data_IF_333806991292
#
_entry.id   IF_333806991292
#
_cell.length_a   1.000
_cell.length_b   1.000
_cell.length_c   1.000
_cell.angle_alpha   90.00
_cell.angle_beta   90.00
_cell.angle_gamma   90.00
#
_symmetry.space_group_name_H-M   'P 1'
#
loop_
_entity.id
_entity.type
_entity.pdbx_description
1 polymer ?
#
# COMPACT_ATOMS: atom_id res chain seq x y z
N UNK A 1 -6.88 3.88 0.39
CA UNK A 1 -8.07 3.01 -0.01
C UNK A 1 -9.17 3.16 1.62
N UNK A 2 -10.39 4.20 1.36
CA UNK A 2 -11.45 3.61 2.31
C UNK A 2 -11.85 2.91 2.23
N UNK A 3 -11.77 2.12 3.93
CA UNK A 3 -12.26 0.48 3.71
C UNK A 3 -13.81 0.43 4.17
N UNK A 4 -14.21 1.25 4.68
CA UNK A 4 -15.50 1.23 5.13
C UNK A 4 -15.51 0.20 6.31
N UNK A 5 -14.22 0.28 7.22
CA UNK A 5 -13.61 -0.23 8.29
C UNK A 5 -13.88 -0.25 9.56
N UNK A 6 -13.08 -1.21 10.42
CA UNK A 6 -12.83 -0.85 11.88
C UNK A 6 -11.74 0.31 12.31
N UNK A 7 -11.17 0.57 11.16
CA UNK A 7 -9.88 1.77 11.14
C UNK A 7 -10.03 2.89 11.01
N UNK A 8 -10.54 3.32 10.53
CA UNK A 8 -11.21 5.22 10.19
C UNK A 8 -12.38 5.08 10.71
N UNK A 9 -12.88 4.30 11.38
CA UNK A 9 -14.96 4.60 11.71
C UNK A 9 -14.31 5.54 12.68
N UNK A 10 -13.19 5.26 14.08
CA UNK A 10 -13.02 6.54 15.05
C UNK A 10 -13.26 8.03 14.44
N UNK A 11 -12.28 8.11 13.45
CA UNK A 11 -12.43 9.58 13.16
C UNK A 11 -13.61 9.84 12.38
N UNK A 12 -14.28 8.91 11.04
CA UNK A 12 -15.21 9.39 10.55
C UNK A 12 -16.77 9.72 11.13
N UNK A 13 -16.78 8.94 12.50
CA UNK A 13 -17.76 9.22 12.78
C UNK A 13 -17.96 10.53 14.32
N UNK A 14 -16.89 11.54 13.99
CA UNK A 14 -16.86 12.38 14.52
C UNK A 14 -16.80 13.70 13.60
N UNK A 15 -16.82 13.32 12.14
CA UNK A 15 -17.28 14.37 11.55
C UNK A 15 -18.46 14.35 11.17
N UNK A 16 -18.87 16.20 11.00
CA UNK A 16 -20.31 16.45 10.89
C UNK A 16 -20.07 16.58 9.22
N UNK A 17 -19.58 16.80 8.93
CA UNK A 17 -19.64 16.39 6.97
C UNK A 17 -18.72 15.41 6.34
N UNK A 18 -18.98 14.79 5.42
CA UNK A 18 -17.62 14.25 5.01
C UNK A 18 -17.43 14.60 3.25
N UNK A 19 -16.53 14.76 2.89
CA UNK A 19 -15.71 15.99 1.66
C UNK A 19 -15.02 14.56 0.67
N UNK A 20 -15.56 13.87 0.07
CA UNK A 20 -14.51 12.80 -1.16
C UNK A 20 -14.30 13.82 -2.08
N UNK A 21 -13.00 14.01 -2.58
CA UNK A 21 -12.42 14.38 -3.22
C UNK A 21 -11.74 13.72 -4.81
N UNK A 22 -12.05 13.91 -5.56
CA UNK A 22 -11.59 12.97 -6.67
C UNK A 22 -12.18 11.71 -6.59
N UNK A 23 -12.99 10.94 -5.85
CA UNK A 23 -13.61 9.45 -5.66
C UNK A 23 -13.61 9.08 -6.86
N UNK A 24 -12.98 7.76 -6.95
CA UNK A 24 -13.21 6.99 -8.12
C UNK A 24 -14.20 5.62 -7.51
N UNK A 25 -15.02 5.40 -8.58
CA UNK A 25 -16.01 4.18 -8.30
C UNK A 25 -14.99 3.13 -7.35
N UNK A 26 -14.17 2.40 -8.51
CA UNK A 26 -13.53 1.08 -8.20
C UNK A 26 -13.28 1.56 -6.44
N UNK A 27 -12.64 2.74 -5.98
CA UNK A 27 -12.15 2.47 -5.05
C UNK A 27 -13.20 2.37 -3.65
N UNK A 28 -14.62 2.45 -3.73
CA UNK A 28 -15.57 2.18 -3.35
C UNK A 28 -16.27 0.73 -3.55
N UNK A 29 -15.52 -0.02 -2.54
CA UNK A 29 -15.82 -1.21 -2.15
C UNK A 29 -17.22 -1.52 -1.80
N UNK A 30 -17.90 -2.48 -2.93
CA UNK A 30 -19.25 -2.87 -3.05
C UNK A 30 -19.83 -3.54 -1.52
N UNK A 31 -19.65 -2.43 -0.54
CA UNK A 31 -20.45 -2.67 0.79
C UNK A 31 -21.45 -1.59 0.89
N UNK A 32 -22.61 -1.67 2.14
CA UNK A 32 -23.31 -1.22 2.23
C UNK A 32 -22.38 0.39 3.08
N UNK A 33 -23.34 1.36 2.57
CA UNK A 33 -22.68 2.87 3.32
C UNK A 33 -23.06 2.56 4.84
N UNK A 34 -21.93 2.56 5.83
CA UNK A 34 -22.81 2.64 7.25
C UNK A 34 -22.43 3.96 8.05
N UNK A 35 -22.23 4.97 7.03
CA UNK A 35 -21.85 6.33 7.90
C UNK A 35 -22.92 7.06 8.03
N UNK A 36 -23.49 7.98 8.92
CA UNK A 36 -24.67 8.65 9.07
C UNK A 36 -24.52 9.80 8.58
N UNK A 37 -23.02 10.55 8.82
CA UNK A 37 -23.01 11.98 7.97
C UNK A 37 -22.87 12.18 6.62
N UNK A 38 -23.64 13.00 6.38
CA UNK A 38 -23.63 13.62 5.31
C UNK A 38 -22.61 13.63 4.28
N UNK A 39 -22.99 13.38 3.07
CA UNK A 39 -21.41 13.07 1.95
C UNK A 39 -21.78 13.71 1.07
N UNK A 40 -20.61 14.87 0.42
CA UNK A 40 -20.28 15.42 -0.48
C UNK A 40 -19.49 14.65 -1.47
N UNK A 41 -19.52 15.00 -3.03
CA UNK A 41 -18.28 14.52 -3.73
C UNK A 41 -18.27 15.75 -4.56
N UNK A 42 -16.84 15.62 -4.71
CA UNK A 42 -16.29 16.76 -5.90
C UNK A 42 -15.34 16.18 -6.79
N UNK A 43 -15.59 15.92 -8.26
CA UNK A 43 -15.00 15.60 -8.73
C UNK A 43 -15.11 15.43 -10.30
N UNK A 44 -14.67 15.40 -11.38
CA UNK A 44 -14.59 15.81 -12.43
C UNK A 44 -15.73 15.24 -13.19
N UNK A 45 -16.50 14.04 -12.61
CA UNK A 45 -17.50 13.24 -13.26
C UNK A 45 -18.46 13.00 -12.16
N UNK A 46 -19.70 12.18 -12.65
CA UNK A 46 -20.61 11.62 -11.48
C UNK A 46 -20.31 10.51 -11.13
N UNK A 47 -20.35 10.72 -9.49
CA UNK A 47 -19.80 9.49 -8.92
C UNK A 47 -21.18 8.57 -8.72
N UNK A 48 -21.09 6.93 -9.52
CA UNK A 48 -22.73 6.19 -8.78
C UNK A 48 -22.83 6.12 -7.78
N UNK A 49 -24.37 6.79 -7.17
CA UNK A 49 -24.96 6.68 -5.56
C UNK A 49 -25.47 5.82 -5.11
N UNK A 50 -25.27 4.57 -6.21
CA UNK A 50 -25.85 3.06 -5.58
C UNK A 50 -25.34 2.92 -4.34
N UNK A 51 -24.43 2.95 -3.77
CA UNK A 51 -23.29 2.28 -2.18
C UNK A 51 -23.43 3.57 -1.73
N UNK A 52 -22.86 4.40 -2.13
CA UNK A 52 -22.55 6.27 -1.45
C UNK A 52 -24.01 6.82 -1.11
N UNK A 53 -24.48 6.98 -0.56
CA UNK A 53 -25.55 8.40 -0.67
C UNK A 53 -25.63 9.81 0.21
N UNK A 54 -24.97 10.38 -1.51
CA UNK A 54 -24.40 11.53 -1.43
C UNK A 54 -25.11 12.43 -1.21
N UNK A 55 -25.14 13.47 -0.39
CA UNK A 55 -26.29 14.56 0.03
C UNK A 55 -25.95 15.93 -0.94
N UNK A 56 -24.87 15.64 -2.38
CA UNK A 56 -24.43 16.37 -3.33
C UNK A 56 -23.25 15.52 -3.61
N UNK A 57 -23.18 16.31 -5.45
CA UNK A 57 -22.41 16.09 -6.16
C UNK A 57 -21.47 17.24 -6.88
N UNK A 58 -20.64 17.85 -6.37
CA UNK A 58 -19.91 18.83 -7.30
C UNK A 58 -19.48 18.28 -8.53
N UNK A 59 -19.66 18.78 -10.00
CA UNK A 59 -18.80 18.22 -10.73
C UNK A 59 -18.75 19.00 -11.54
N UNK A 60 -17.17 19.45 -11.43
CA UNK A 60 -16.10 20.21 -12.82
C UNK A 60 -15.02 20.40 -12.39
N UNK A 61 -14.29 21.40 -12.13
CA UNK A 61 -12.34 21.77 -12.35
C UNK A 61 -12.45 21.58 -10.65
N UNK A 62 -12.21 19.90 -10.22
CA UNK A 62 -11.78 19.96 -8.31
C UNK A 62 -11.10 21.06 -7.86
N UNK A 63 -10.21 22.06 -8.46
CA UNK A 63 -9.40 23.13 -7.84
C UNK A 63 -10.17 24.55 -7.54
N UNK A 64 -11.02 24.48 -8.52
CA UNK A 64 -12.50 25.54 -8.38
C UNK A 64 -13.55 25.27 -7.40
N UNK A 65 -13.70 23.93 -7.57
CA UNK A 65 -14.91 23.63 -6.79
C UNK A 65 -14.62 23.68 -5.21
N UNK A 66 -13.06 23.62 -5.05
CA UNK A 66 -12.75 22.93 -3.70
C UNK A 66 -12.35 24.34 -3.51
N UNK A 67 -12.00 25.59 -4.06
CA UNK A 67 -12.05 26.96 -3.57
C UNK A 67 -13.25 27.50 -3.20
N UNK A 68 -13.94 27.23 -3.97
CA UNK A 68 -15.84 27.98 -3.20
C UNK A 68 -16.22 27.22 -2.55
N UNK A 69 -16.21 25.86 -1.81
CA UNK A 69 -17.05 25.43 -1.18
C UNK A 69 -15.83 25.92 -0.05
N UNK A 70 -14.80 26.00 -0.21
CA UNK A 70 -13.95 26.29 1.45
C UNK A 70 -14.32 28.20 1.87
N UNK A 71 -14.07 28.95 0.72
CA UNK A 71 -14.69 30.20 1.27
C UNK A 71 -15.87 30.75 2.13
N UNK A 72 -16.98 29.60 2.15
CA UNK A 72 -18.21 30.10 3.38
C UNK A 72 -17.75 29.00 4.96
N UNK A 73 -16.97 28.22 4.48
CA UNK A 73 -16.48 27.69 5.69
C UNK A 73 -16.41 28.38 6.86
N UNK A 74 -16.86 27.63 7.74
CA UNK A 74 -15.85 28.41 9.48
C UNK A 74 -14.77 27.33 9.44
N UNK A 75 -13.71 27.88 10.33
CA UNK A 75 -12.42 27.37 10.75
C UNK A 75 -13.10 26.06 11.36
N UNK A 76 -11.73 24.97 11.44
CA UNK A 76 -12.07 23.64 11.61
C UNK A 76 -12.36 23.22 13.41
N UNK A 77 -13.35 22.91 14.03
CA UNK A 77 -13.16 22.69 15.68
C UNK A 77 -12.64 21.55 15.85
N UNK A 78 -11.29 21.17 14.61
CA UNK A 78 -11.00 19.79 15.14
C UNK A 78 -9.45 20.26 15.91
N UNK A 79 -9.74 19.43 17.21
CA UNK A 79 -8.79 19.05 18.07
C UNK A 79 -7.22 17.87 16.83
N UNK A 80 -6.22 18.93 16.29
CA UNK A 80 -5.42 18.17 15.45
C UNK A 80 -4.70 17.33 16.45
N UNK A 81 -4.36 17.51 17.89
CA UNK A 81 -3.30 16.74 18.25
C UNK A 81 -4.34 15.51 18.73
N UNK A 82 -5.37 15.61 19.11
CA UNK A 82 -6.43 14.03 19.55
C UNK A 82 -6.33 13.42 18.42
N UNK A 83 -6.88 14.07 17.03
CA UNK A 83 -6.55 13.49 16.11
C UNK A 83 -5.61 12.75 15.58
N UNK A 84 -4.17 13.21 15.71
CA UNK A 84 -3.05 12.56 15.34
C UNK A 84 -2.77 11.10 16.39
N UNK A 85 -3.19 11.52 17.69
CA UNK A 85 -3.11 10.28 18.58
C UNK A 85 -3.93 9.61 18.19
N UNK A 86 -5.21 9.62 17.80
CA UNK A 86 -6.01 8.84 16.94
C UNK A 86 -5.58 7.83 16.24
N UNK A 87 -5.24 8.41 15.33
CA UNK A 87 -4.17 7.62 13.61
C UNK A 87 -3.34 7.48 14.43
N UNK A 88 -2.32 7.60 15.10
CA UNK A 88 -1.57 6.71 15.59
C UNK A 88 -1.59 5.37 16.91
N UNK A 89 -2.60 5.52 17.05
CA UNK A 89 -3.43 4.23 17.92
C UNK A 89 -4.00 3.47 16.58
N UNK A 90 -4.80 4.16 15.87
CA UNK A 90 -4.97 3.04 14.92
C UNK A 90 -4.36 2.43 14.31
N UNK A 91 -2.99 3.21 13.49
CA UNK A 91 -1.64 2.32 13.18
C UNK A 91 -1.14 1.24 14.16
N UNK A 92 -1.06 1.77 15.43
CA UNK A 92 -0.92 0.61 16.09
C UNK A 92 -0.97 -0.82 16.48
N UNK A 93 -2.49 -0.33 16.33
CA UNK A 93 -3.47 -1.53 16.01
C UNK A 93 -3.18 -2.43 15.05
N UNK A 94 -2.55 -2.33 13.85
CA UNK A 94 -2.92 -2.72 13.02
C UNK A 94 -0.96 -3.58 12.72
N UNK A 95 -0.03 -3.50 14.17
CA UNK A 95 0.85 -4.17 14.62
C UNK A 95 0.49 -5.59 14.72
N UNK A 96 1.42 -6.62 14.27
CA UNK A 96 1.03 -7.79 14.61
C UNK A 96 2.23 -8.93 15.15
N UNK A 97 1.74 -9.18 16.58
CA UNK A 97 2.67 -9.63 17.64
C UNK A 97 3.20 -11.12 16.53
N UNK A 98 4.30 -11.46 16.26
CA UNK A 98 5.20 -12.97 15.82
C UNK A 98 6.94 -13.00 16.17
N UNK A 99 6.91 -13.90 16.28
CA UNK A 99 8.61 -14.15 16.50
C UNK A 99 9.30 -14.22 14.81
N UNK A 100 8.17 -14.03 14.35
CA UNK A 100 9.15 -14.27 12.43
C UNK A 100 9.00 -12.58 11.78
N UNK A 101 9.46 -12.53 10.74
CA UNK A 101 9.36 -11.34 10.21
C UNK A 101 7.78 -10.91 9.97
N UNK A 102 7.32 -9.91 9.76
CA UNK A 102 5.98 -9.78 9.15
C UNK A 102 5.55 -8.77 8.35
N UNK A 103 4.54 -8.66 7.84
CA UNK A 103 4.66 -7.87 6.68
C UNK A 103 4.01 -5.96 6.86
N UNK A 104 3.98 -6.01 8.01
CA UNK A 104 3.69 -4.56 8.69
C UNK A 104 5.36 -3.85 9.15
N UNK A 105 5.82 -5.24 9.89
CA UNK A 105 7.38 -4.79 10.06
C UNK A 105 8.21 -4.42 9.00
N UNK A 106 7.65 -5.14 8.07
CA UNK A 106 8.82 -4.85 6.58
C UNK A 106 8.26 -3.62 5.86
N UNK A 107 7.19 -2.78 6.07
CA UNK A 107 7.05 -2.02 5.68
C UNK A 107 7.03 -0.41 6.72
N UNK A 108 6.97 -0.92 8.04
CA UNK A 108 7.20 0.18 8.58
C UNK A 108 8.89 0.46 8.59
N UNK A 109 9.73 -0.37 8.30
CA UNK A 109 11.12 -0.37 8.33
C UNK A 109 11.59 -0.08 7.17
N UNK A 110 10.88 -0.55 6.19
CA UNK A 110 11.33 0.37 4.80
C UNK A 110 10.74 1.98 4.80
N UNK A 111 9.74 2.08 5.20
CA UNK A 111 9.38 3.37 5.51
C UNK A 111 10.43 4.59 6.23
N UNK A 112 10.83 3.84 7.14
CA UNK A 112 11.78 4.91 8.04
C UNK A 112 13.14 4.37 7.34
N UNK A 113 13.63 3.92 6.62
CA UNK A 113 14.86 3.33 5.96
C UNK A 113 14.81 4.66 5.09
N UNK A 114 13.61 4.33 4.45
CA UNK A 114 13.80 5.45 2.67
C UNK A 114 12.83 6.34 3.10
N UNK A 115 12.85 7.31 4.12
CA UNK A 115 11.78 8.43 4.27
C UNK A 115 11.33 9.82 2.60
N UNK A 116 12.59 9.77 1.77
CA UNK A 116 12.32 10.36 0.72
C UNK A 116 11.79 9.24 -0.41
N UNK A 117 12.24 8.37 -0.16
CA UNK A 117 11.43 7.25 -1.18
C UNK A 117 10.40 7.36 -2.02
N UNK A 118 10.09 7.58 -3.44
CA UNK A 118 8.45 7.15 -3.66
C UNK A 118 8.49 5.40 -3.64
N UNK A 119 7.30 5.29 -3.39
CA UNK A 119 6.85 3.87 -3.61
C UNK A 119 5.98 3.29 -4.42
N UNK A 120 6.25 2.29 -5.12
CA UNK A 120 5.18 1.26 -5.94
C UNK A 120 4.65 0.40 -5.07
N UNK A 121 3.30 0.20 -5.60
CA UNK A 121 2.86 -1.21 -4.36
C UNK A 121 2.55 -2.41 -5.07
N UNK A 122 2.29 -3.41 -5.16
CA UNK A 122 1.89 -4.06 -5.80
C UNK A 122 0.20 -4.94 -5.27
N UNK A 123 -0.38 -5.70 -6.37
CA UNK A 123 -1.82 -6.04 -5.64
C UNK A 123 -1.35 -7.39 -4.93
N UNK A 124 -2.02 -7.55 -3.50
CA UNK A 124 -1.67 -8.79 -3.05
C UNK A 124 -1.67 -8.42 -1.44
N UNK A 125 -1.66 -8.97 -0.43
CA UNK A 125 -1.90 -9.02 1.18
C UNK A 125 -1.34 -7.69 1.43
N UNK A 126 0.30 -8.01 1.02
CA UNK A 126 0.87 -6.77 1.27
C UNK A 126 0.65 -5.21 1.38
N UNK A 127 -0.25 -5.17 0.32
CA UNK A 127 -0.44 -4.36 -0.42
C UNK A 127 -1.68 -3.10 0.89
N UNK A 128 -2.59 -4.05 2.05
CA UNK A 128 -2.69 -3.55 3.40
C UNK A 128 -1.94 -2.65 3.76
N UNK A 129 -0.79 -3.39 4.83
CA UNK A 129 0.29 -2.97 4.88
C UNK A 129 1.12 -1.57 4.91
N UNK A 130 1.25 -1.93 3.45
CA UNK A 130 1.60 -0.92 2.34
C UNK A 130 0.77 0.27 2.59
N UNK A 131 -0.33 0.20 2.51
CA UNK A 131 -1.30 1.81 1.97
C UNK A 131 -1.58 2.02 3.29
N UNK A 132 -1.41 1.23 4.42
CA UNK A 132 -1.90 1.98 5.74
C UNK A 132 -0.90 2.41 6.33
N UNK A 133 0.51 2.07 6.25
CA UNK A 133 1.68 1.93 7.38
C UNK A 133 2.62 3.16 6.59
N UNK A 134 2.62 3.03 5.25
CA UNK A 134 3.80 3.61 4.71
C UNK A 134 3.43 5.31 4.79
N UNK A 135 4.57 5.73 5.26
CA UNK A 135 4.27 7.81 5.21
C UNK A 135 4.44 7.98 4.00
N UNK A 136 3.40 8.44 3.16
CA UNK A 136 3.51 9.66 1.86
C UNK A 136 3.36 11.25 2.47
N UNK A 137 4.78 11.76 1.99
CA UNK A 137 4.88 13.28 2.10
C UNK A 137 4.33 14.36 0.97
N UNK A 138 4.56 13.58 -0.37
CA UNK A 138 3.80 14.23 -1.69
C UNK A 138 3.03 14.00 -2.20
N UNK A 139 2.23 14.19 -2.83
CA UNK A 139 1.38 13.79 -4.06
C UNK A 139 2.10 12.98 -4.95
N UNK A 140 1.40 11.90 -5.33
CA UNK A 140 2.46 10.59 -6.35
C UNK A 140 3.02 10.21 -5.90
N UNK A 141 3.58 9.94 -4.63
CA UNK A 141 4.72 9.37 -3.63
C UNK A 141 4.27 7.78 -3.70
N UNK A 142 2.68 7.58 -3.86
CA UNK A 142 2.38 6.46 -3.67
C UNK A 142 1.77 5.86 -4.95
N UNK A 143 2.86 5.07 -5.69
CA UNK A 143 1.71 4.46 -7.07
C UNK A 143 1.26 2.93 -6.46
N UNK A 144 0.08 2.68 -6.87
CA UNK A 144 -0.93 1.62 -6.97
C UNK A 144 -1.48 1.38 -8.06
N UNK A 145 -1.54 -0.22 -8.32
CA UNK A 145 -2.48 -0.20 -9.17
C UNK A 145 -4.16 -0.15 -8.95
N UNK A 146 -4.71 0.91 -9.22
CA UNK A 146 -6.07 1.35 -9.09
C UNK A 146 -6.58 0.58 -10.48
N UNK A 147 -7.99 0.20 -10.12
CA UNK A 147 -9.03 -0.25 -10.82
C UNK A 147 -9.26 -1.86 -11.21
N UNK A 148 -8.04 -2.00 -11.63
CA UNK A 148 -7.65 -3.81 -11.81
C UNK A 148 -6.90 -4.08 -10.49
N UNK A 149 -6.32 -3.74 -10.05
CA UNK A 149 -5.88 -4.50 -8.93
C UNK A 149 -4.35 -5.52 -9.06
N UNK A 150 -3.77 -5.00 -10.22
CA UNK A 150 -2.45 -5.85 -11.06
C UNK A 150 -1.62 -6.86 -10.25
N UNK A 151 -1.29 -7.67 -10.12
CA UNK A 151 -0.24 -8.38 -9.69
C UNK A 151 0.89 -7.78 -10.75
N UNK A 152 2.27 -7.68 -9.92
CA UNK A 152 3.29 -7.40 -11.17
C UNK A 152 3.43 -5.79 -11.89
N UNK A 153 2.53 -5.35 -11.68
CA UNK A 153 2.60 -3.99 -11.12
C UNK A 153 3.41 -2.81 -10.68
N UNK A 154 4.12 -3.12 -9.67
CA UNK A 154 4.95 -2.71 -8.92
C UNK A 154 6.35 -2.45 -9.28
N UNK A 155 7.09 -3.28 -10.05
CA UNK A 155 8.24 -3.12 -10.13
C UNK A 155 8.48 -2.39 -11.60
N UNK A 156 7.31 -2.68 -12.70
CA UNK A 156 7.27 -2.14 -13.59
C UNK A 156 6.66 -0.47 -13.62
N UNK A 157 5.66 -0.34 -12.62
CA UNK A 157 5.54 1.20 -12.53
C UNK A 157 7.06 1.68 -11.60
N UNK A 158 7.85 1.64 -10.83
CA UNK A 158 9.15 1.77 -9.69
C UNK A 158 10.13 1.81 -10.98
N UNK A 159 10.22 1.26 -12.25
CA UNK A 159 11.12 1.45 -13.48
C UNK A 159 10.91 2.80 -13.97
N UNK A 160 9.18 3.02 -14.31
CA UNK A 160 8.99 4.08 -15.19
C UNK A 160 9.35 5.45 -14.07
N UNK A 161 8.75 5.27 -12.53
CA UNK A 161 8.72 5.85 -11.96
C UNK A 161 10.76 6.86 -11.40
N UNK A 162 11.37 6.00 -11.94
CA UNK A 162 13.07 5.79 -11.36
C UNK A 162 13.60 6.50 -12.81
N UNK A 163 12.64 6.59 -13.94
CA UNK A 163 13.63 6.53 -15.17
C UNK A 163 13.19 8.40 -15.39
N UNK A 164 11.79 8.81 -14.93
CA UNK A 164 11.47 10.13 -14.61
C UNK A 164 12.27 10.99 -13.75
N UNK A 165 12.66 10.61 -12.39
CA UNK A 165 13.24 11.40 -11.40
C UNK A 165 14.49 9.81 -10.93
N UNK A 166 15.96 10.19 -11.46
CA UNK A 166 16.79 9.34 -11.23
C UNK A 166 17.57 9.42 -10.04
N UNK A 167 17.27 11.01 -9.38
CA UNK A 167 18.29 11.00 -8.28
C UNK A 167 17.16 10.81 -6.95
N UNK A 168 15.55 10.25 -6.77
CA UNK A 168 14.96 10.09 -5.82
C UNK A 168 14.91 8.45 -5.93
N UNK A 169 15.19 7.81 -4.74
CA UNK A 169 15.05 6.14 -5.12
C UNK A 169 13.77 5.92 -4.88
N UNK A 170 13.78 4.71 -5.36
CA UNK A 170 12.23 4.28 -5.50
C UNK A 170 11.81 2.98 -4.98
N UNK A 171 11.28 2.82 -3.95
CA UNK A 171 11.16 1.22 -3.45
C UNK A 171 9.59 0.70 -4.12
N UNK A 172 10.10 -0.51 -4.81
CA UNK A 172 8.88 -1.44 -4.99
C UNK A 172 8.56 -2.45 -3.97
N UNK A 173 6.92 -2.00 -3.17
CA UNK A 173 6.60 -3.35 -2.45
C UNK A 173 6.25 -4.11 -3.49
N UNK A 174 6.72 -5.66 -3.06
CA UNK A 174 5.76 -6.63 -4.66
C UNK A 174 6.11 -7.88 -3.88
N UNK A 175 4.85 -8.70 -3.68
CA UNK A 175 4.67 -10.10 -3.07
C UNK A 175 5.20 -10.98 -4.32
N UNK A 176 6.06 -12.06 -3.63
CA UNK A 176 6.79 -13.35 -3.94
C UNK A 176 6.11 -13.79 -5.72
N UNK A 177 4.55 -14.05 -5.75
CA UNK A 177 3.96 -14.48 -7.11
C UNK A 177 3.59 -13.22 -7.97
N UNK A 178 3.60 -11.45 -7.37
CA UNK A 178 3.59 -11.18 -8.15
C UNK A 178 4.80 -10.15 -9.01
N UNK A 179 6.18 -10.58 -8.18
CA UNK A 179 7.46 -10.74 -8.99
C UNK A 179 7.60 -11.75 -9.68
N UNK A 180 7.30 -12.70 -9.77
CA UNK A 180 7.17 -14.41 -10.46
C UNK A 180 6.61 -14.09 -12.12
N UNK A 181 5.66 -12.89 -12.09
CA UNK A 181 4.70 -12.23 -13.47
C UNK A 181 5.72 -11.08 -13.73
N UNK A 182 6.77 -10.90 -13.29
CA UNK A 182 7.52 -9.28 -14.24
C UNK A 182 8.86 -9.87 -13.87
N UNK A 183 9.49 -10.82 -13.58
CA UNK A 183 10.68 -10.98 -12.83
C UNK A 183 12.16 -10.76 -14.00
N UNK A 184 11.21 -10.86 -15.27
CA UNK A 184 12.49 -10.53 -16.31
C UNK A 184 12.57 -8.93 -16.37
N UNK A 185 11.93 -7.41 -15.35
CA UNK A 185 12.53 -6.53 -15.94
C UNK A 185 13.26 -6.13 -14.38
N UNK A 186 13.68 -7.14 -13.58
CA UNK A 186 14.73 -6.80 -12.97
C UNK A 186 16.01 -6.52 -13.48
N UNK A 187 16.09 -7.26 -15.17
CA UNK A 187 17.02 -6.64 -16.06
C UNK A 187 16.97 -5.54 -16.51
N UNK A 188 15.96 -4.88 -17.25
CA UNK A 188 15.91 -3.25 -17.26
C UNK A 188 16.30 -2.60 -15.78
N UNK A 189 15.72 -2.78 -14.56
CA UNK A 189 16.42 -1.98 -13.85
C UNK A 189 17.78 -1.83 -13.78
N UNK A 190 18.49 -3.30 -13.97
CA UNK A 190 20.13 -3.75 -14.28
C UNK A 190 20.56 -2.70 -15.16
N UNK A 191 20.13 -3.03 -16.46
CA UNK A 191 20.29 -1.90 -17.80
C UNK A 191 20.73 -0.70 -17.40
N UNK A 192 19.46 -0.18 -17.02
CA UNK A 192 19.18 1.29 -17.05
C UNK A 192 19.70 1.19 -15.46
N UNK A 193 20.43 0.83 -14.79
CA UNK A 193 21.03 1.33 -13.09
C UNK A 193 20.15 2.34 -12.53
N UNK A 194 19.11 2.13 -12.30
CA UNK A 194 17.69 2.58 -11.65
C UNK A 194 18.37 2.00 -10.10
N UNK A 195 17.44 3.44 -9.59
CA UNK A 195 18.29 3.33 -8.17
C UNK A 195 16.37 2.25 -7.37
N UNK A 196 16.34 1.51 -7.61
CA UNK A 196 15.29 0.77 -7.76
C UNK A 196 15.51 0.14 -6.53
N UNK A 197 14.78 -0.34 -4.90
CA UNK A 197 14.72 -1.29 -3.87
C UNK A 197 13.67 -2.32 -3.99
N UNK A 198 13.83 -3.22 -4.66
CA UNK A 198 12.61 -4.27 -4.76
C UNK A 198 12.51 -5.60 -3.16
N UNK A 199 11.86 -4.89 -2.71
CA UNK A 199 11.26 -5.07 -1.44
C UNK A 199 10.31 -6.57 -1.60
N UNK A 200 10.52 -7.80 -1.44
CA UNK A 200 9.95 -9.05 -1.95
C UNK A 200 9.44 -9.83 -0.67
N UNK A 201 7.88 -9.54 -0.59
CA UNK A 201 7.14 -10.25 0.68
C UNK A 201 7.29 -11.76 0.33
N UNK A 202 8.20 -12.45 0.82
CA UNK A 202 8.09 -13.89 0.70
C UNK A 202 7.57 -14.58 1.40
N UNK A 203 6.65 -15.15 0.99
CA UNK A 203 5.42 -16.45 2.03
C UNK A 203 5.66 -17.31 1.21
N UNK A 204 5.74 -17.39 -0.44
CA UNK A 204 5.51 -18.68 -0.62
C UNK A 204 4.57 -19.13 -1.74
N UNK A 205 3.15 -18.27 -1.31
CA UNK A 205 1.60 -18.31 -1.38
C UNK A 205 1.50 -17.17 -1.84
N UNK A 206 -0.02 -17.13 -2.18
CA UNK A 206 -1.30 -16.18 -2.94
C UNK A 206 -1.31 -15.89 -1.45
N UNK A 207 -1.38 -15.54 -0.89
CA UNK A 207 -1.91 -15.54 0.49
C UNK A 207 -2.84 -14.71 0.57
N UNK A 208 -3.47 -13.57 -0.24
CA UNK A 208 -4.94 -12.89 -0.15
C UNK A 208 -5.91 -13.97 -0.83
N UNK A 209 -5.49 -14.83 -1.76
CA UNK A 209 -6.25 -16.03 -2.49
C UNK A 209 -6.91 -16.72 -1.34
N UNK A 210 -5.72 -17.79 -0.51
CA UNK A 210 -5.76 -18.26 0.59
C UNK A 210 -6.88 -17.98 1.36
N UNK A 211 -6.16 -16.22 1.74
CA UNK A 211 -7.65 -16.38 3.23
C UNK A 211 -8.79 -16.30 2.58
N UNK A 212 -9.07 -15.63 1.07
CA UNK A 212 -10.76 -15.68 0.85
C UNK A 212 -10.75 -16.62 1.02
N UNK A 213 -9.98 -17.98 0.45
CA UNK A 213 -10.37 -19.21 -0.04
C UNK A 213 -10.87 -19.86 1.30
N UNK A 214 -9.98 -20.40 2.74
CA UNK A 214 -10.46 -20.10 4.22
C UNK A 214 -11.64 -19.53 4.47
N UNK A 215 -11.95 -17.93 4.02
CA UNK A 215 -13.12 -17.35 4.40
C UNK A 215 -14.58 -18.14 4.08
N UNK A 216 -14.52 -18.35 2.65
CA UNK A 216 -15.65 -19.08 2.07
C UNK A 216 -15.88 -20.38 2.25
N UNK A 217 -14.83 -20.93 2.90
CA UNK A 217 -14.79 -22.76 3.53
C UNK A 217 -14.24 -23.69 2.37
N UNK A 218 -13.63 -23.01 1.69
CA UNK A 218 -12.55 -23.68 0.39
C UNK A 218 -11.51 -24.16 0.33
N UNK A 219 -11.27 -25.57 0.21
CA UNK A 219 -9.80 -25.87 0.25
C UNK A 219 -8.61 -24.95 -0.29
N UNK A 220 -7.85 -25.19 0.30
CA UNK A 220 -6.45 -23.84 -0.50
C UNK A 220 -5.85 -24.49 -1.75
N UNK A 221 -6.24 -24.01 -2.72
CA UNK A 221 -5.62 -25.01 -3.97
C UNK A 221 -5.24 -23.83 -4.75
N UNK A 222 -3.95 -24.29 -5.62
CA UNK A 222 -3.59 -23.55 -6.38
C UNK A 222 -2.78 -21.64 -6.05
N UNK A 223 -2.43 -21.83 -4.88
CA UNK A 223 -1.99 -21.16 -3.88
C UNK A 223 -0.63 -21.07 -3.22
N UNK A 224 -0.10 -21.92 -3.54
CA UNK A 224 1.26 -22.49 -2.85
C UNK A 224 2.27 -22.29 -4.59
N UNK A 225 3.01 -21.45 -3.98
CA UNK A 225 4.39 -20.84 -5.07
C UNK A 225 5.59 -22.01 -4.71
N UNK A 226 5.89 -22.52 -3.51
CA UNK A 226 7.00 -22.74 -3.35
C UNK A 226 8.28 -22.09 -3.04
N UNK A 227 9.35 -22.55 -2.65
CA UNK A 227 10.30 -21.81 -2.08
C UNK A 227 11.17 -21.12 -3.42
N UNK A 228 11.34 -19.73 -3.69
CA UNK A 228 11.66 -18.95 -4.61
C UNK A 228 13.30 -18.73 -4.28
N UNK A 229 13.92 -18.87 -5.01
CA UNK A 229 15.51 -18.55 -4.26
C UNK A 229 15.97 -16.92 -4.47
N UNK A 230 15.17 -16.12 -4.33
CA UNK A 230 15.31 -14.73 -4.79
C UNK A 230 16.77 -14.27 -5.07
N UNK A 231 17.45 -14.56 -4.09
CA UNK A 231 19.14 -13.69 -4.30
C UNK A 231 19.49 -14.68 -5.37
N UNK A 232 19.49 -15.75 -5.85
CA UNK A 232 19.80 -16.37 -6.80
C UNK A 232 19.54 -15.87 -8.02
N UNK A 233 18.30 -15.44 -8.12
CA UNK A 233 17.77 -15.15 -9.20
C UNK A 233 18.23 -14.11 -9.40
N UNK A 234 18.23 -12.74 -8.67
CA UNK A 234 19.19 -11.20 -8.93
C UNK A 234 20.74 -11.21 -8.99
N UNK A 235 21.14 -12.71 -8.92
CA UNK A 235 22.53 -12.69 -9.05
C UNK A 235 22.88 -13.19 -10.25
N UNK A 236 21.65 -13.72 -11.20
CA UNK A 236 21.94 -14.12 -12.22
C UNK A 236 21.72 -12.60 -13.65
N UNK A 237 21.00 -11.65 -12.74
CA UNK A 237 21.04 -10.62 -13.34
C UNK A 237 22.22 -9.42 -13.28
N UNK A 238 22.91 -9.96 -12.21
CA UNK A 238 24.04 -9.27 -11.61
C UNK A 238 23.93 -8.28 -10.37
N UNK A 239 22.27 -8.44 -9.97
CA UNK A 239 21.49 -7.59 -8.94
C UNK A 239 21.64 -8.11 -7.54
N UNK A 240 22.43 -6.70 -7.05
CA UNK A 240 22.58 -7.18 -5.55
C UNK A 240 21.64 -7.48 -4.59
N UNK A 241 21.59 -8.53 -4.06
CA UNK A 241 20.43 -9.32 -2.93
C UNK A 241 20.59 -9.54 -1.55
N UNK A 242 19.98 -9.04 -0.86
CA UNK A 242 19.63 -9.44 0.89
C UNK A 242 18.59 -10.26 1.04
N UNK A 243 18.69 -11.39 1.78
CA UNK A 243 17.83 -12.20 2.83
C UNK A 243 17.78 -11.74 3.96
N UNK A 244 16.23 -11.68 4.15
CA UNK A 244 15.92 -11.13 5.91
C UNK A 244 14.94 -11.85 6.10
N UNK A 245 15.10 -12.67 7.67
CA UNK A 245 14.20 -13.60 8.55
C UNK A 245 14.13 -12.37 9.25
N UNK A 246 14.80 -11.52 9.84
CA UNK A 246 14.45 -10.92 11.64
C UNK A 246 14.26 -9.31 11.16
N UNK A 247 13.90 -8.32 11.74
CA UNK A 247 13.74 -7.12 12.05
C UNK A 247 15.09 -6.35 11.95
N UNK A 248 16.48 -7.36 12.54
CA UNK A 248 17.68 -6.41 12.32
C UNK A 248 18.50 -6.46 10.66
N UNK A 249 18.33 -7.89 10.27
CA UNK A 249 18.63 -8.04 8.94
C UNK A 249 17.75 -7.54 7.90
N UNK A 250 16.68 -7.11 8.43
CA UNK A 250 15.72 -6.46 7.51
C UNK A 250 16.29 -4.63 7.05
N UNK A 251 16.70 -4.23 8.84
CA UNK A 251 16.93 -2.89 8.90
C UNK A 251 18.58 -2.57 8.00
N UNK A 252 19.84 -3.86 8.15
CA UNK A 252 21.00 -3.99 7.78
C UNK A 252 20.55 -3.84 5.70
N UNK A 253 19.61 -4.62 5.15
CA UNK A 253 19.51 -5.08 3.98
C UNK A 253 19.11 -3.50 3.30
N UNK A 254 18.00 -2.70 3.59
CA UNK A 254 17.51 -1.92 3.65
C UNK A 254 18.09 -0.64 3.74
N UNK A 255 19.61 -0.47 4.74
CA UNK A 255 20.66 0.73 5.10
C UNK A 255 21.54 0.26 3.75
N UNK A 256 21.83 -0.83 3.11
CA UNK A 256 22.81 -1.15 2.15
C UNK A 256 21.94 -1.09 0.84
N UNK A 257 20.72 -0.86 0.73
CA UNK A 257 20.03 -0.77 -0.34
C UNK A 257 19.57 0.59 -0.82
N UNK A 258 19.69 1.75 -0.09
CA UNK A 258 19.58 2.77 -0.25
C UNK A 258 20.79 3.40 -0.08
N UNK A 259 21.86 2.93 0.50
CA UNK A 259 23.03 3.89 0.14
C UNK A 259 23.94 3.24 -1.33
N UNK A 260 23.55 2.45 -2.18
CA UNK A 260 23.80 1.66 -2.80
C UNK A 260 23.54 2.69 -4.40
N UNK A 261 22.65 3.59 -4.42
CA UNK A 261 22.15 4.18 -5.45
C UNK A 261 22.65 3.68 -7.02
N UNK A 262 21.72 1.99 -6.75
CA UNK A 262 21.47 0.99 -7.58
C UNK A 262 20.61 0.27 -7.46
N UNK A 263 19.88 -0.80 -8.79
CA UNK A 263 19.03 -1.57 -8.09
C UNK A 263 19.13 -2.54 -6.92
N UNK A 264 18.74 -3.15 -6.06
CA UNK A 264 18.80 -3.79 -5.09
C UNK A 264 17.46 -4.67 -4.74
N UNK A 265 17.46 -5.85 -4.59
CA UNK A 265 16.60 -6.89 -4.52
C UNK A 265 16.50 -7.15 -2.73
N UNK A 266 15.42 -7.33 -1.86
CA UNK A 266 15.71 -7.72 -0.21
C UNK A 266 14.47 -8.11 -0.51
N UNK A 267 15.06 -10.10 -0.09
CA UNK A 267 13.53 -10.66 0.08
C UNK A 267 13.69 -10.56 1.55
N UNK A 268 12.70 -10.25 1.86
CA UNK A 268 11.75 -10.49 3.55
C UNK A 268 11.06 -11.45 3.13
N UNK A 269 11.61 -12.71 3.79
CA UNK A 269 10.85 -13.94 4.56
C UNK A 269 9.74 -13.61 5.54
N UNK A 270 8.40 -13.44 5.41
CA UNK A 270 7.32 -13.25 6.17
C UNK A 270 7.01 -14.01 6.71
N UNK A 271 6.08 -14.35 7.82
CA UNK A 271 5.02 -14.85 8.71
C UNK A 271 3.49 -15.05 7.36
N UNK A 272 2.97 -15.73 6.64
CA UNK A 272 1.84 -15.34 6.40
C UNK A 272 0.73 -15.66 6.91
N UNK A 273 0.68 -16.04 8.43
CA UNK A 273 -0.28 -15.97 9.11
C UNK A 273 -0.86 -14.69 10.00
N UNK A 274 0.31 -13.99 9.53
CA UNK A 274 0.42 -12.10 10.04
C UNK A 274 -0.99 -11.54 9.23
N UNK A 275 -0.86 -11.74 7.82
CA UNK A 275 -2.39 -11.61 7.14
C UNK A 275 -3.58 -11.07 7.67
N UNK A 276 -3.93 -12.96 8.08
CA UNK A 276 -5.56 -13.06 8.60
C UNK A 276 -5.39 -11.59 9.81
N UNK A 277 -4.52 -11.83 10.91
CA UNK A 277 -4.75 -10.91 11.86
C UNK A 277 -4.92 -9.16 11.59
N UNK A 278 -4.05 -8.75 10.95
CA UNK A 278 -4.49 -7.39 10.24
C UNK A 278 -5.55 -7.44 9.33
N UNK A 279 -5.91 -8.39 8.27
CA UNK A 279 -7.44 -8.08 8.21
C UNK A 279 -8.98 -8.26 8.27
N UNK A 280 -8.51 -8.62 9.43
CA UNK A 280 -9.74 -8.82 10.37
C UNK A 280 -9.67 -7.83 11.48
N UNK A 281 -8.64 -6.84 11.65
CA UNK A 281 -8.24 -5.72 12.12
C UNK A 281 -8.76 -4.82 11.51
N UNK A 282 -8.39 -4.26 9.56
CA UNK A 282 -8.96 -3.46 9.21
C UNK A 282 -10.10 -3.60 8.99
N UNK A 283 -11.15 -4.52 9.17
CA UNK A 283 -12.77 -4.95 7.92
C UNK A 283 -13.16 -4.86 9.65
N UNK A 284 -13.17 -5.02 10.80
CA UNK A 284 -13.94 -5.47 11.62
C UNK A 284 -14.53 -6.87 11.99
#
# INVERSE_FOLDING_TARGET
MFTNGAIERPIVEQADLLIGVGLDPVELLPRPWTYTQPILACGRWRVDDRHVPFAAQLVGHIAEELQDLAAPLPRSAWDLEALRTTVAGQRERLRVESDQLTADRVVRVASRMAPDARVTVDAGAHMFPATMLWRVIRPNDMLISNGLSTMGFALPAAIGAALIDRERPVVALIGDGGLLMCVGELLTAVREQLHIIVVVFSDGMLSLIDVKQRQHRYSSRGVTLGGVRWASIAESFRMPAYAATTDRELQQALSEAVSRRGPTLVDARIDPASYDAMLKTVRG
#
